data_IF_195296187206
#
_entry.id   IF_195296187206
#
_cell.length_a   1.000
_cell.length_b   1.000
_cell.length_c   1.000
_cell.angle_alpha   90.00
_cell.angle_beta   90.00
_cell.angle_gamma   90.00
#
_symmetry.space_group_name_H-M   'P 1'
#
loop_
_entity.id
_entity.type
_entity.pdbx_description
1 polymer ?
#
# COMPACT_ATOMS: atom_id res chain seq x y z
N UNK A 1 -19.96 17.61 3.14
CA UNK A 1 -19.49 16.65 4.12
C UNK A 1 -18.19 15.92 4.12
N UNK A 2 -17.93 14.81 2.94
CA UNK A 2 -16.47 14.42 3.00
C UNK A 2 -15.45 14.98 2.61
N UNK A 3 -15.39 16.46 1.49
CA UNK A 3 -14.88 17.11 1.56
C UNK A 3 -14.20 18.02 2.58
N UNK A 4 -14.73 18.26 3.42
CA UNK A 4 -14.51 19.10 4.79
C UNK A 4 -14.15 17.62 5.80
N UNK A 5 -14.55 16.58 5.87
CA UNK A 5 -13.45 15.72 6.40
C UNK A 5 -12.06 15.68 5.64
N UNK A 6 -12.13 15.49 4.76
CA UNK A 6 -10.61 15.15 3.69
C UNK A 6 -9.86 16.37 4.22
N UNK A 7 -9.96 18.03 4.18
CA UNK A 7 -9.51 18.94 4.97
C UNK A 7 -9.08 18.80 5.97
N UNK A 8 -9.96 18.56 6.95
CA UNK A 8 -9.71 18.11 8.24
C UNK A 8 -8.70 17.21 8.45
N UNK A 9 -8.43 16.14 7.92
CA UNK A 9 -7.54 14.94 7.74
C UNK A 9 -5.92 15.77 7.07
N UNK A 10 -6.04 16.52 6.23
CA UNK A 10 -5.15 16.94 5.60
C UNK A 10 -4.19 18.25 6.09
N UNK A 11 -5.26 19.07 6.95
CA UNK A 11 -4.77 19.88 8.12
C UNK A 11 -4.01 19.48 8.92
N UNK A 12 -3.61 18.51 9.50
CA UNK A 12 -2.57 17.38 10.44
C UNK A 12 -1.44 17.56 9.86
N UNK A 13 -0.91 18.28 10.86
CA UNK A 13 0.46 18.60 10.62
C UNK A 13 1.54 17.54 10.87
N UNK A 14 0.63 16.38 11.89
CA UNK A 14 1.81 15.38 12.34
C UNK A 14 1.52 14.16 11.30
N UNK A 15 1.13 14.01 10.37
CA UNK A 15 0.67 13.22 9.26
C UNK A 15 1.23 13.86 8.16
N UNK A 16 1.11 15.23 7.80
CA UNK A 16 0.89 15.92 6.43
C UNK A 16 1.39 16.79 6.62
N UNK A 17 2.47 17.22 5.52
CA UNK A 17 2.80 18.80 5.49
C UNK A 17 2.54 19.53 4.30
N UNK A 18 2.03 20.59 3.93
CA UNK A 18 1.52 21.10 2.95
C UNK A 18 2.87 21.86 2.01
N UNK A 19 3.03 21.64 0.65
CA UNK A 19 3.77 21.93 -0.26
C UNK A 19 3.14 23.06 -0.65
N UNK A 20 4.13 23.86 -1.24
CA UNK A 20 3.96 25.07 -2.34
C UNK A 20 3.59 24.66 -3.31
N UNK A 21 4.20 23.56 -4.48
CA UNK A 21 4.53 23.27 -5.47
C UNK A 21 4.04 21.73 -5.55
N UNK A 22 4.01 21.33 -7.19
CA UNK A 22 4.19 20.06 -6.67
C UNK A 22 5.83 19.20 -7.79
N UNK A 23 6.03 18.82 -6.58
CA UNK A 23 7.68 17.97 -7.19
C UNK A 23 7.89 17.22 -7.93
N UNK A 24 7.13 16.78 -8.49
CA UNK A 24 6.90 15.22 -9.58
C UNK A 24 7.98 15.26 -10.29
N UNK A 25 8.43 16.27 -11.13
CA UNK A 25 9.92 16.53 -11.66
C UNK A 25 11.17 16.57 -11.04
N UNK A 26 11.04 16.32 -10.02
CA UNK A 26 12.69 16.23 -8.97
C UNK A 26 12.62 14.71 -8.31
N UNK A 27 10.91 14.57 -7.90
CA UNK A 27 11.08 12.81 -7.36
C UNK A 27 11.40 11.97 -8.54
N UNK A 28 11.22 12.25 -10.10
CA UNK A 28 11.69 11.63 -11.14
C UNK A 28 12.85 12.26 -11.56
N UNK A 29 13.53 13.01 -11.23
CA UNK A 29 15.20 13.39 -11.37
C UNK A 29 15.82 11.91 -10.62
N UNK A 30 15.18 11.96 -9.20
CA UNK A 30 15.90 11.13 -8.06
C UNK A 30 15.99 10.03 -8.34
N UNK A 31 14.81 9.69 -9.02
CA UNK A 31 14.54 8.02 -9.51
C UNK A 31 15.38 7.78 -10.52
N UNK A 32 15.77 8.64 -11.76
CA UNK A 32 16.73 8.58 -12.83
C UNK A 32 18.21 8.35 -12.22
N UNK A 33 18.54 9.47 -11.17
CA UNK A 33 19.62 9.01 -10.53
C UNK A 33 20.24 8.15 -10.16
N UNK A 34 19.32 7.28 -9.98
CA UNK A 34 19.13 5.31 -9.13
C UNK A 34 19.56 4.82 -10.09
N UNK A 35 18.39 4.61 -11.11
CA UNK A 35 18.40 3.64 -12.16
C UNK A 35 18.93 3.90 -13.36
N UNK A 36 19.71 4.60 -13.96
CA UNK A 36 21.04 5.11 -14.61
C UNK A 36 22.32 3.91 -14.41
N UNK A 37 22.36 4.36 -13.29
CA UNK A 37 24.01 3.37 -12.76
C UNK A 37 23.30 2.03 -12.09
N UNK A 38 22.54 1.42 -11.91
CA UNK A 38 21.95 0.18 -11.89
C UNK A 38 22.11 -0.15 -13.39
N UNK A 39 21.49 0.41 -14.86
CA UNK A 39 21.73 -0.21 -15.55
C UNK A 39 23.13 -0.48 -16.02
N UNK A 40 23.97 0.70 -15.69
CA UNK A 40 25.30 1.02 -16.57
C UNK A 40 26.23 -0.58 -15.96
N UNK A 41 25.73 -0.55 -14.35
CA UNK A 41 25.86 -1.57 -13.52
C UNK A 41 26.03 -3.12 -14.57
N UNK A 42 25.13 -3.42 -15.10
CA UNK A 42 24.12 -4.53 -15.40
C UNK A 42 23.37 -5.08 -14.69
N UNK A 43 22.46 -4.65 -13.55
CA UNK A 43 21.82 -4.96 -12.21
C UNK A 43 20.14 -5.07 -13.34
N UNK A 44 20.58 -3.83 -14.46
CA UNK A 44 18.99 -3.69 -15.05
C UNK A 44 19.54 -4.01 -16.71
N UNK A 45 18.25 -4.92 -17.25
CA UNK A 45 18.34 -4.55 -18.85
C UNK A 45 17.65 -3.40 -19.75
N UNK A 46 18.47 -3.42 -20.59
CA UNK A 46 17.64 -2.06 -21.25
C UNK A 46 16.04 -1.98 -21.42
N UNK A 47 15.18 -3.19 -21.58
CA UNK A 47 13.77 -2.74 -21.46
C UNK A 47 13.05 -2.50 -19.62
N UNK A 48 13.98 -2.89 -19.05
CA UNK A 48 13.45 -2.40 -17.65
C UNK A 48 14.13 -0.93 -17.34
N UNK A 49 15.28 -0.29 -17.89
CA UNK A 49 15.55 1.09 -18.22
C UNK A 49 14.47 1.94 -18.99
N UNK A 50 13.86 1.06 -20.16
CA UNK A 50 12.69 2.15 -21.07
C UNK A 50 11.48 1.97 -20.17
N UNK A 51 10.92 1.38 -19.42
CA UNK A 51 10.19 1.23 -18.83
C UNK A 51 9.93 2.03 -17.30
N UNK A 52 10.80 2.24 -16.85
CA UNK A 52 11.50 3.00 -15.80
C UNK A 52 11.41 4.17 -15.99
N UNK A 53 11.85 4.74 -17.36
CA UNK A 53 11.62 5.99 -17.90
C UNK A 53 10.74 6.54 -18.96
N UNK A 54 9.33 5.75 -18.81
CA UNK A 54 8.94 6.12 -19.93
C UNK A 54 8.10 7.21 -19.59
N UNK A 55 7.76 7.60 -18.62
CA UNK A 55 7.00 9.04 -18.15
C UNK A 55 7.50 9.90 -18.39
N UNK A 56 6.32 10.73 -19.79
CA UNK A 56 6.67 12.10 -19.68
C UNK A 56 5.76 13.27 -18.67
N UNK A 57 4.89 13.03 -18.63
CA UNK A 57 3.79 13.80 -18.31
C UNK A 57 3.21 13.13 -17.15
N UNK A 58 3.75 13.80 -15.94
CA UNK A 58 3.09 13.62 -14.35
C UNK A 58 1.59 14.13 -14.01
N UNK A 59 1.09 13.09 -12.92
CA UNK A 59 -0.43 12.97 -12.75
C UNK A 59 0.21 13.53 -11.12
N UNK A 60 0.06 14.54 -10.04
CA UNK A 60 -0.26 14.77 -8.93
C UNK A 60 -0.97 13.56 -8.53
N UNK A 61 -0.68 13.00 -7.40
CA UNK A 61 -1.48 12.19 -6.56
C UNK A 61 -2.70 12.75 -6.04
N UNK A 62 -3.87 11.89 -6.21
CA UNK A 62 -5.02 12.15 -5.77
C UNK A 62 -5.68 11.65 -4.33
N UNK A 63 -6.15 12.77 -3.17
CA UNK A 63 -6.96 12.06 -2.46
C UNK A 63 -8.66 11.94 -2.42
N UNK A 64 -8.54 10.36 -2.18
CA UNK A 64 -10.03 9.91 -2.66
C UNK A 64 -10.33 9.84 -1.12
N UNK A 65 -11.85 9.94 -0.89
CA UNK A 65 -12.48 9.22 0.45
C UNK A 65 -13.54 8.41 -0.11
N UNK A 66 -13.18 7.34 0.96
CA UNK A 66 -14.30 6.07 0.84
C UNK A 66 -14.95 6.17 1.97
N UNK A 67 -16.39 6.04 1.65
CA UNK A 67 -17.31 5.73 2.95
C UNK A 67 -17.07 4.33 3.77
N UNK A 68 -16.47 4.46 5.57
CA UNK A 68 -17.03 3.19 6.17
C UNK A 68 -18.13 3.20 6.47
N UNK A 69 -18.70 2.21 5.87
CA UNK A 69 -20.24 2.02 6.04
C UNK A 69 -20.56 1.29 7.05
N UNK A 70 -19.50 0.01 7.16
CA UNK A 70 -19.60 -0.99 8.59
C UNK A 70 -19.12 -0.57 9.88
N UNK A 71 -18.69 1.17 9.79
CA UNK A 71 -18.97 2.05 11.17
C UNK A 71 -19.89 2.89 11.43
N UNK A 72 -21.33 2.45 10.37
CA UNK A 72 -22.42 3.12 11.23
C UNK A 72 -23.54 2.00 12.81
N UNK A 73 -23.88 3.23 12.65
CA UNK A 73 -24.85 2.81 13.98
C UNK A 73 -26.07 2.09 13.55
N UNK A 74 -26.74 1.63 14.82
CA UNK A 74 -27.69 0.91 14.42
C UNK A 74 -28.83 1.90 14.11
N UNK A 75 -28.89 2.79 14.92
CA UNK A 75 -29.92 4.54 14.81
C UNK A 75 -29.70 4.90 13.76
N UNK A 76 -28.11 5.39 12.97
CA UNK A 76 -28.05 5.65 11.56
C UNK A 76 -28.63 5.18 10.59
N UNK A 77 -28.54 3.64 10.46
CA UNK A 77 -29.24 2.35 9.82
C UNK A 77 -30.17 2.67 9.41
N UNK A 78 -30.90 2.68 11.04
CA UNK A 78 -32.60 2.88 11.05
C UNK A 78 -33.27 4.36 10.33
N UNK A 79 -32.23 4.85 10.62
CA UNK A 79 -32.64 6.65 10.06
C UNK A 79 -32.59 6.30 8.55
N UNK A 80 -31.08 5.94 7.64
CA UNK A 80 -31.36 5.66 6.44
C UNK A 80 -32.91 4.65 5.88
N UNK A 81 -33.21 3.66 6.56
CA UNK A 81 -34.41 2.68 5.95
C UNK A 81 -35.55 3.51 6.31
N UNK A 82 -35.87 4.06 7.55
CA UNK A 82 -36.85 4.64 7.74
C UNK A 82 -37.60 6.16 6.92
N UNK A 83 -36.11 6.74 7.12
CA UNK A 83 -36.57 8.39 6.42
C UNK A 83 -35.85 8.74 4.73
N UNK A 84 -35.62 7.34 4.43
CA UNK A 84 -35.19 7.24 3.24
C UNK A 84 -33.63 8.76 3.34
N UNK A 85 -32.80 9.22 4.34
CA UNK A 85 -32.37 10.03 4.04
C UNK A 85 -31.02 10.01 3.03
N UNK A 86 -31.07 10.87 2.32
CA UNK A 86 -29.67 10.63 1.67
C UNK A 86 -28.60 10.57 1.88
N UNK A 87 -27.54 9.54 2.06
CA UNK A 87 -26.09 9.17 2.33
C UNK A 87 -25.31 10.33 2.52
N UNK A 88 -25.26 11.46 1.77
CA UNK A 88 -24.89 12.53 2.12
C UNK A 88 -25.18 13.21 3.30
N UNK A 89 -26.49 13.07 4.44
CA UNK A 89 -26.94 13.90 4.96
C UNK A 89 -26.77 12.95 6.31
N UNK A 90 -25.44 12.30 6.39
CA UNK A 90 -25.27 11.02 7.97
C UNK A 90 -23.73 11.33 7.51
N UNK A 91 -23.24 11.65 9.04
CA UNK A 91 -21.79 11.84 9.33
C UNK A 91 -21.18 10.32 9.01
N UNK A 92 -20.75 9.87 7.88
CA UNK A 92 -20.13 8.40 7.89
C UNK A 92 -19.08 8.79 7.81
N UNK A 93 -17.85 8.02 8.51
CA UNK A 93 -16.38 7.87 8.43
C UNK A 93 -15.86 7.72 7.29
N UNK A 94 -15.31 8.81 6.93
CA UNK A 94 -14.18 8.94 5.43
C UNK A 94 -12.82 7.60 5.42
N UNK A 95 -12.60 6.88 4.84
CA UNK A 95 -11.53 6.33 4.76
C UNK A 95 -10.35 7.16 4.03
N UNK A 96 -9.00 8.07 3.88
CA UNK A 96 -8.67 8.41 3.02
C UNK A 96 -7.89 7.15 2.42
N UNK A 97 -7.38 7.38 1.05
CA UNK A 97 -7.26 7.05 -0.47
C UNK A 97 -6.64 7.64 -1.08
N UNK A 98 -4.92 7.79 -1.08
CA UNK A 98 -4.33 8.55 -2.18
C UNK A 98 -3.74 7.90 -3.49
N UNK A 99 -4.42 7.71 -4.45
CA UNK A 99 -4.03 7.38 -5.98
C UNK A 99 -3.08 7.85 -6.17
N UNK A 100 -1.88 7.23 -6.73
CA UNK A 100 -0.58 7.85 -7.26
C UNK A 100 -0.72 7.06 -8.75
N UNK A 101 -1.81 6.98 -9.42
CA UNK A 101 -1.63 6.27 -10.67
C UNK A 101 -1.49 7.85 -11.40
N UNK A 102 -0.47 6.98 -12.65
CA UNK A 102 0.44 8.37 -13.49
C UNK A 102 1.32 9.60 -12.42
N UNK A 103 1.09 8.62 -11.09
CA UNK A 103 2.77 9.76 -10.86
C UNK A 103 4.31 9.37 -11.25
N UNK A 104 5.27 10.14 -10.55
CA UNK A 104 6.52 9.72 -11.12
C UNK A 104 7.27 8.74 -10.40
N UNK A 105 6.13 7.96 -9.43
CA UNK A 105 6.29 6.55 -8.60
C UNK A 105 5.59 5.23 -9.09
N UNK A 106 4.13 5.46 -9.96
CA UNK A 106 4.29 4.71 -10.44
C UNK A 106 5.09 3.28 -11.08
N UNK A 107 5.28 3.50 -12.16
CA UNK A 107 6.32 2.56 -13.09
C UNK A 107 7.40 1.62 -11.42
N UNK A 108 8.23 2.64 -10.84
CA UNK A 108 9.34 1.98 -9.89
C UNK A 108 8.53 1.13 -8.88
N UNK A 109 7.25 1.62 -8.12
CA UNK A 109 6.41 0.67 -7.46
C UNK A 109 5.72 -0.52 -8.03
N UNK A 110 5.49 -0.47 -9.06
CA UNK A 110 5.33 -1.67 -10.52
C UNK A 110 6.47 -2.55 -9.95
N UNK A 111 7.64 -2.21 -9.88
CA UNK A 111 8.87 -3.02 -10.26
C UNK A 111 9.41 -3.71 -8.64
N UNK A 112 9.10 -2.53 -7.92
CA UNK A 112 9.45 -2.96 -5.65
C UNK A 112 8.58 -4.26 -6.08
N UNK A 113 6.74 -4.08 -6.06
CA UNK A 113 5.91 -4.81 -5.91
C UNK A 113 6.40 -6.20 -6.46
N UNK A 114 6.57 -6.09 -7.46
CA UNK A 114 7.23 -7.30 -8.31
C UNK A 114 8.28 -8.16 -7.16
N UNK A 115 9.19 -7.60 -7.50
CA UNK A 115 10.60 -7.89 -6.67
C UNK A 115 9.82 -8.43 -4.80
N UNK A 116 9.25 -7.52 -4.10
CA UNK A 116 8.63 -8.19 -3.20
C UNK A 116 7.57 -8.92 -2.78
N UNK A 117 6.34 -9.12 -3.69
CA UNK A 117 6.26 -10.25 -3.62
C UNK A 117 6.30 -11.68 -3.60
N UNK A 118 7.42 -11.76 -4.40
CA UNK A 118 8.63 -12.95 -4.39
C UNK A 118 8.88 -13.56 -3.08
N UNK A 119 9.86 -12.23 -1.94
CA UNK A 119 9.64 -12.14 -0.80
C UNK A 119 8.54 -12.74 0.09
N UNK A 120 7.70 -11.57 -0.10
CA UNK A 120 6.12 -12.50 0.67
C UNK A 120 5.59 -13.49 1.15
N UNK A 121 5.99 -14.19 -0.67
CA UNK A 121 5.07 -15.42 -1.09
C UNK A 121 6.12 -16.72 -0.14
N UNK A 122 6.95 -16.17 0.15
CA UNK A 122 7.93 -17.03 0.97
C UNK A 122 8.60 -17.16 2.41
N UNK A 123 7.79 -16.14 2.94
CA UNK A 123 7.00 -15.79 4.79
C UNK A 123 6.33 -16.61 4.83
N UNK A 124 6.49 -17.22 6.17
CA UNK A 124 5.56 -18.72 7.31
C UNK A 124 3.91 -17.97 7.27
N UNK A 125 4.02 -16.53 7.29
CA UNK A 125 3.13 -15.89 8.03
C UNK A 125 2.18 -15.36 6.38
N UNK A 126 2.38 -15.57 5.20
CA UNK A 126 1.78 -15.48 4.14
C UNK A 126 0.59 -16.72 3.98
N UNK A 127 -0.73 -15.42 3.35
CA UNK A 127 -1.77 -15.84 3.83
C UNK A 127 -2.39 -14.94 1.99
N UNK A 128 -2.56 -15.88 1.36
CA UNK A 128 -3.23 -15.39 0.15
C UNK A 128 -4.35 -14.98 -0.22
N UNK A 129 -5.97 -15.54 0.66
CA UNK A 129 -6.94 -15.23 0.65
C UNK A 129 -7.65 -15.12 1.99
N UNK A 130 -8.95 -15.10 2.46
CA UNK A 130 -9.90 -15.04 3.37
C UNK A 130 -9.60 -16.30 3.35
N UNK A 131 -10.38 -17.54 2.60
CA UNK A 131 -10.28 -18.47 2.53
C UNK A 131 -9.02 -19.74 3.12
N UNK A 132 -8.05 -19.40 2.43
CA UNK A 132 -6.39 -19.53 3.33
C UNK A 132 -6.53 -19.35 4.65
N UNK A 133 -6.72 -18.07 5.28
CA UNK A 133 -7.04 -17.97 6.91
C UNK A 133 -7.84 -18.98 7.47
N UNK A 134 -8.71 -18.94 6.87
CA UNK A 134 -10.06 -19.68 7.55
C UNK A 134 -9.37 -21.14 8.22
N UNK A 135 -8.95 -21.72 6.66
CA UNK A 135 -8.48 -23.25 6.73
C UNK A 135 -7.01 -22.88 7.99
N UNK A 136 -6.15 -22.31 7.77
CA UNK A 136 -5.18 -22.03 8.96
C UNK A 136 -5.63 -22.32 10.07
N UNK A 137 -6.71 -21.64 10.56
CA UNK A 137 -7.45 -21.34 11.88
C UNK A 137 -8.02 -22.46 12.27
N UNK A 138 -8.65 -23.27 10.97
CA UNK A 138 -9.00 -24.56 11.30
C UNK A 138 -8.57 -25.78 11.60
N UNK A 139 -7.03 -25.71 10.67
CA UNK A 139 -6.14 -26.81 11.60
C UNK A 139 -5.35 -26.93 12.36
N UNK A 140 -5.75 -25.75 13.35
CA UNK A 140 -4.98 -25.51 14.60
C UNK A 140 -5.10 -26.63 15.29
N UNK A 141 -4.31 -27.30 16.38
CA UNK A 141 -4.94 -28.51 17.33
C UNK A 141 -4.59 -27.17 18.60
N UNK A 142 -5.32 -26.58 19.31
CA UNK A 142 -5.78 -25.83 20.35
C UNK A 142 -5.88 -26.95 22.11
N UNK A 143 -5.19 -26.72 22.83
CA UNK A 143 -5.49 -27.17 24.11
C UNK A 143 -6.93 -27.36 24.56
N UNK A 144 -7.04 -27.81 25.51
CA UNK A 144 -8.09 -27.88 26.28
C UNK A 144 -8.85 -26.64 26.88
N UNK A 145 -7.79 -25.76 27.47
CA UNK A 145 -7.72 -24.60 27.98
C UNK A 145 -7.04 -23.63 27.31
N UNK A 146 -7.82 -22.65 26.32
CA UNK A 146 -7.02 -21.54 25.87
C UNK A 146 -7.70 -20.07 25.95
N UNK A 147 -6.98 -19.81 25.70
CA UNK A 147 -7.69 -18.24 25.54
C UNK A 147 -7.32 -17.18 24.52
N UNK A 148 -8.16 -16.96 23.62
CA UNK A 148 -8.29 -16.35 22.02
C UNK A 148 -8.42 -14.89 22.31
N UNK A 149 -7.27 -13.96 21.51
CA UNK A 149 -7.18 -12.99 21.68
C UNK A 149 -7.27 -12.44 19.94
N UNK A 150 -7.43 -11.14 19.71
CA UNK A 150 -7.62 -10.56 18.27
C UNK A 150 -6.72 -9.20 18.59
N UNK A 151 -5.89 -8.57 17.56
CA UNK A 151 -5.21 -7.62 17.66
C UNK A 151 -5.64 -7.10 16.12
N UNK A 152 -5.86 -5.68 15.98
CA UNK A 152 -6.04 -4.78 15.09
C UNK A 152 -5.03 -3.65 15.21
N UNK A 153 -4.48 -3.71 14.43
CA UNK A 153 -3.72 -2.17 13.66
C UNK A 153 -4.13 -1.05 13.70
N UNK A 154 -4.31 0.28 14.84
CA UNK A 154 -5.22 1.35 14.24
C UNK A 154 -4.53 2.06 13.13
N UNK A 155 -4.80 2.59 12.48
CA UNK A 155 -4.45 3.73 11.37
C UNK A 155 -2.88 2.76 10.53
N UNK A 156 -2.50 1.56 10.26
CA UNK A 156 -1.21 0.75 10.00
C UNK A 156 -0.94 1.93 9.07
N UNK A 157 -1.04 2.39 7.99
CA UNK A 157 -0.01 3.10 6.61
C UNK A 157 0.38 4.38 7.17
N UNK A 158 -0.06 4.86 7.86
CA UNK A 158 0.22 6.18 8.63
C UNK A 158 1.32 6.11 9.79
N UNK A 159 0.78 4.96 10.57
CA UNK A 159 1.78 4.50 11.82
C UNK A 159 3.35 3.92 11.48
N UNK A 160 3.06 3.35 9.97
CA UNK A 160 4.27 2.10 9.57
C UNK A 160 5.61 3.11 9.92
N UNK A 161 6.39 2.91 10.53
CA UNK A 161 7.92 3.28 10.39
C UNK A 161 8.72 2.58 9.20
N UNK A 162 9.42 3.55 8.62
CA UNK A 162 10.36 3.59 7.27
C UNK A 162 11.20 2.48 7.50
N UNK A 163 12.06 2.89 8.30
CA UNK A 163 13.30 2.24 8.60
C UNK A 163 13.28 0.90 9.13
N UNK A 164 12.12 0.74 10.21
CA UNK A 164 11.92 -0.96 10.40
C UNK A 164 10.87 -1.42 9.32
N UNK A 165 10.74 -1.15 8.10
CA UNK A 165 9.86 -1.56 6.82
C UNK A 165 10.93 -1.87 5.89
N UNK A 166 11.70 -1.25 5.58
CA UNK A 166 13.08 -1.68 5.41
C UNK A 166 14.03 -2.00 5.39
N UNK A 167 14.20 -2.51 6.87
CA UNK A 167 15.09 -3.66 7.74
C UNK A 167 14.16 -4.73 7.90
N UNK A 168 12.89 -4.66 8.01
CA UNK A 168 12.10 -6.34 7.55
C UNK A 168 12.48 -6.44 6.44
N UNK A 169 12.42 -6.34 5.75
CA UNK A 169 12.70 -6.54 3.96
C UNK A 169 14.38 -6.67 3.95
N UNK A 170 15.07 -6.46 4.31
CA UNK A 170 16.28 -6.51 4.26
C UNK A 170 16.30 -8.23 5.22
N UNK A 171 16.12 -8.09 6.27
CA UNK A 171 16.38 -9.40 6.96
C UNK A 171 15.82 -10.90 5.91
N UNK A 172 14.65 -10.57 5.67
CA UNK A 172 13.71 -11.18 5.32
C UNK A 172 14.27 -11.93 3.57
N UNK A 173 15.04 -10.72 2.61
CA UNK A 173 15.53 -10.93 2.08
C UNK A 173 17.29 -11.52 2.61
N UNK A 174 17.88 -11.37 3.25
CA UNK A 174 19.06 -12.01 3.04
C UNK A 174 18.98 -13.40 3.62
N UNK A 175 18.24 -13.73 4.39
CA UNK A 175 17.56 -15.40 4.53
C UNK A 175 16.98 -15.70 3.15
N UNK A 176 16.66 -15.35 1.99
CA UNK A 176 16.50 -15.84 1.22
C UNK A 176 17.40 -16.38 0.56
N UNK A 177 18.43 -15.36 0.59
CA UNK A 177 19.57 -15.30 -0.61
C UNK A 177 20.26 -16.44 0.15
N UNK A 178 20.53 -16.82 1.27
CA UNK A 178 21.64 -17.64 1.82
C UNK A 178 20.96 -19.34 1.59
N UNK A 179 19.59 -19.43 1.01
CA UNK A 179 19.15 -20.49 0.40
C UNK A 179 19.48 -20.30 -1.40
N UNK A 180 20.03 -19.57 -2.22
CA UNK A 180 19.92 -19.37 -3.61
C UNK A 180 18.87 -19.06 -4.14
N UNK A 181 17.53 -18.85 -3.25
CA UNK A 181 16.75 -17.70 -3.64
C UNK A 181 17.52 -16.81 -4.72
N UNK A 182 16.24 -16.70 -5.81
CA UNK A 182 16.98 -15.77 -7.05
C UNK A 182 15.49 -15.38 -7.76
N UNK A 183 15.39 -13.98 -7.72
CA UNK A 183 14.38 -13.63 -8.30
C UNK A 183 14.26 -13.44 -9.73
N UNK A 184 13.45 -14.05 -10.55
CA UNK A 184 13.40 -13.30 -12.18
C UNK A 184 13.41 -12.28 -12.01
N UNK A 185 13.77 -11.55 -13.65
CA UNK A 185 13.68 -10.07 -14.01
C UNK A 185 12.26 -10.12 -14.65
N UNK A 186 11.56 -9.17 -13.62
CA UNK A 186 10.26 -9.31 -14.62
C UNK A 186 9.85 -9.25 -15.96
N UNK A 187 9.10 -10.17 -16.47
CA UNK A 187 8.92 -10.58 -17.93
C UNK A 187 8.22 -9.17 -18.80
N UNK A 188 8.42 -9.52 -20.00
CA UNK A 188 7.71 -8.24 -20.71
C UNK A 188 5.82 -7.82 -20.77
N UNK A 189 5.91 -9.10 -20.35
CA UNK A 189 3.95 -9.53 -20.47
C UNK A 189 3.59 -8.92 -19.55
N UNK A 190 4.62 -8.35 -18.52
CA UNK A 190 3.77 -7.95 -16.69
C UNK A 190 4.37 -6.96 -16.67
N UNK A 191 4.71 -5.83 -17.42
CA UNK A 191 4.45 -4.53 -17.24
C UNK A 191 3.84 -3.34 -18.07
#
# INVERSE_FOLDING_TARGET
>A
MYIKQAMTQLSSEIHYHKLSETHSQDIYNKIIEIIIPLHNMGHIDKHLLDYLTSGKEFIPGRLHMLPKTHELSIDQINDIEKYKKIFKDINIPGRPIISMSGSPTETIAHVIDYFLREIVFQQWTYTKESTAFINKIEELKLPFEFIMASFDVTSMYINMEHSESVNAIDRAWNKLRSCNFKIKIPPKQSM
#
